data_IF_949671343344
#
_entry.id   IF_949671343344
#
_cell.length_a   1.000
_cell.length_b   1.000
_cell.length_c   1.000
_cell.angle_alpha   90.00
_cell.angle_beta   90.00
_cell.angle_gamma   90.00
#
_symmetry.space_group_name_H-M   'P 1'
#
loop_
_entity.id
_entity.type
_entity.pdbx_description
1 polymer ?
#
# COMPACT_ATOMS: atom_id res chain seq x y z
N UNK A 1 4.43 3.65 -15.60
CA UNK A 1 3.32 3.23 -16.87
C UNK A 1 3.26 1.96 -17.16
N UNK A 2 1.92 1.44 -16.75
CA UNK A 2 2.19 -0.32 -17.02
C UNK A 2 2.16 -0.13 -18.62
N UNK A 3 2.77 -1.03 -19.70
CA UNK A 3 2.44 -1.11 -20.77
C UNK A 3 1.48 -2.04 -21.56
N UNK A 4 0.97 -1.77 -22.48
CA UNK A 4 -0.41 -2.60 -22.97
C UNK A 4 0.23 -4.12 -23.10
N UNK A 5 -0.63 -5.07 -22.52
CA UNK A 5 -0.16 -6.46 -22.69
C UNK A 5 -0.26 -7.08 -24.29
N UNK A 6 -1.80 -6.56 -24.96
CA UNK A 6 -2.09 -6.73 -26.25
C UNK A 6 -1.99 -5.72 -26.87
N UNK A 7 -1.66 -6.24 -28.62
CA UNK A 7 -2.35 -4.71 -29.36
C UNK A 7 -3.84 -4.39 -28.82
N UNK A 8 -3.93 -3.15 -28.98
CA UNK A 8 -5.62 -2.68 -28.91
C UNK A 8 -6.02 -2.64 -27.19
N UNK A 9 -5.02 -2.82 -26.46
CA UNK A 9 -5.40 -2.75 -24.85
C UNK A 9 -5.03 -1.34 -24.55
N UNK A 10 -4.92 -0.60 -24.69
CA UNK A 10 -4.43 1.35 -24.61
C UNK A 10 -5.74 1.78 -23.90
N UNK A 11 -5.80 2.37 -22.64
CA UNK A 11 -6.65 2.57 -21.94
C UNK A 11 -7.18 3.93 -22.11
N UNK A 12 -5.75 4.66 -23.06
CA UNK A 12 -6.29 6.15 -23.40
C UNK A 12 -7.12 6.08 -24.87
N UNK A 13 -7.42 4.94 -25.41
CA UNK A 13 -8.09 4.68 -26.63
C UNK A 13 -9.66 4.54 -26.44
N UNK A 14 -10.33 5.26 -26.74
CA UNK A 14 -11.74 5.11 -26.86
C UNK A 14 -12.37 3.93 -27.75
N UNK A 15 -11.98 3.96 -28.71
CA UNK A 15 -12.36 2.35 -29.37
C UNK A 15 -11.69 1.12 -29.31
N UNK A 16 -10.85 0.78 -28.17
CA UNK A 16 -10.40 -0.19 -27.30
C UNK A 16 -11.77 -0.51 -26.01
N UNK A 17 -12.66 0.32 -25.82
CA UNK A 17 -13.72 0.37 -25.49
C UNK A 17 -15.03 -0.95 -25.15
N UNK A 18 -16.15 -1.45 -24.68
CA UNK A 18 -16.74 -2.17 -24.35
C UNK A 18 -18.01 -1.41 -26.10
N UNK A 19 -18.65 -2.12 -26.05
CA UNK A 19 -19.64 -1.57 -27.22
C UNK A 19 -20.99 -1.25 -26.70
N UNK A 20 -21.84 -0.64 -27.28
CA UNK A 20 -23.19 -0.27 -26.26
C UNK A 20 -24.08 -1.19 -26.10
N UNK A 21 -24.05 -1.53 -24.95
CA UNK A 21 -24.79 -2.57 -24.20
C UNK A 21 -24.13 -4.18 -23.74
N UNK A 22 -22.38 -3.89 -24.12
CA UNK A 22 -22.09 -4.83 -23.26
C UNK A 22 -22.16 -5.21 -21.71
N UNK A 23 -21.91 -6.12 -21.10
CA UNK A 23 -21.53 -5.86 -19.45
C UNK A 23 -20.40 -5.66 -19.17
N UNK A 24 -20.61 -4.29 -18.71
CA UNK A 24 -18.73 -3.96 -18.10
C UNK A 24 -18.75 -4.11 -16.42
N UNK A 25 -18.38 -5.17 -16.33
CA UNK A 25 -18.59 -5.90 -14.69
C UNK A 25 -17.55 -5.06 -13.99
N UNK A 26 -16.80 -5.02 -14.43
CA UNK A 26 -15.50 -4.27 -13.84
C UNK A 26 -15.46 -2.35 -14.08
N UNK A 27 -16.06 -2.31 -14.44
CA UNK A 27 -16.88 -0.16 -14.32
C UNK A 27 -14.99 -0.11 -15.20
N UNK A 28 -14.85 -0.74 -16.23
CA UNK A 28 -13.56 -0.03 -17.09
C UNK A 28 -13.86 1.04 -17.79
N UNK A 29 -13.10 2.40 -17.70
CA UNK A 29 -13.49 3.58 -18.43
C UNK A 29 -12.37 3.20 -19.94
N UNK A 30 -12.86 3.69 -20.81
CA UNK A 30 -11.58 4.18 -21.76
C UNK A 30 -11.61 5.36 -22.25
N UNK A 31 -10.63 6.06 -22.13
CA UNK A 31 -10.79 7.57 -22.36
C UNK A 31 -9.56 7.94 -22.63
N UNK A 32 -9.17 9.80 -23.00
CA UNK A 32 -7.78 9.98 -22.80
C UNK A 32 -7.38 10.16 -21.76
N UNK A 33 -8.29 10.40 -20.27
CA UNK A 33 -7.58 10.11 -19.51
C UNK A 33 -7.45 9.00 -18.24
N UNK A 34 -8.03 7.99 -19.15
CA UNK A 34 -7.32 6.69 -18.54
C UNK A 34 -6.20 6.35 -18.30
N UNK A 35 -6.12 5.71 -17.33
CA UNK A 35 -5.02 5.05 -17.22
C UNK A 35 -4.91 3.41 -16.95
N UNK A 36 -3.82 2.57 -17.20
CA UNK A 36 -3.78 1.37 -16.21
C UNK A 36 -3.72 1.05 -14.98
N UNK A 37 -4.76 0.60 -14.24
CA UNK A 37 -4.67 0.61 -12.31
C UNK A 37 -4.23 -0.85 -12.42
N UNK A 38 -3.86 -1.39 -11.29
CA UNK A 38 -3.74 -3.08 -10.90
C UNK A 38 -5.14 -3.28 -9.98
N UNK A 39 -6.00 -3.97 -9.90
CA UNK A 39 -7.30 -3.89 -9.81
C UNK A 39 -8.10 -5.61 -10.08
N UNK A 40 -8.67 -6.17 -9.24
CA UNK A 40 -10.43 -6.86 -8.63
C UNK A 40 -11.32 -6.26 -8.42
N UNK A 41 -11.49 -5.40 -8.84
CA UNK A 41 -13.15 -4.72 -8.93
C UNK A 41 -14.16 -5.75 -9.49
N UNK A 42 -15.48 -5.96 -9.00
CA UNK A 42 -16.36 -6.62 -9.58
C UNK A 42 -17.75 -5.79 -9.16
N UNK A 43 -18.63 -5.36 -10.08
CA UNK A 43 -19.51 -4.48 -9.88
C UNK A 43 -20.87 -5.65 -8.78
N UNK A 44 -21.33 -5.41 -7.97
CA UNK A 44 -22.35 -6.24 -7.01
C UNK A 44 -23.88 -7.06 -7.78
N UNK A 45 -23.28 -7.38 -9.25
CA UNK A 45 -24.87 -7.80 -10.17
C UNK A 45 -24.27 -9.31 -10.82
N UNK A 46 -23.57 -10.28 -10.60
CA UNK A 46 -23.95 -11.67 -10.85
C UNK A 46 -25.59 -12.17 -10.37
N UNK A 47 -26.13 -11.98 -11.07
CA UNK A 47 -27.47 -13.33 -11.28
C UNK A 47 -27.37 -14.29 -10.95
N UNK A 48 -26.78 -15.05 -9.27
CA UNK A 48 -25.97 -16.48 -9.13
C UNK A 48 -25.92 -16.36 -7.82
N UNK A 49 -25.20 -15.23 -7.30
CA UNK A 49 -24.50 -15.28 -6.20
C UNK A 49 -25.66 -15.01 -4.72
N UNK A 50 -26.83 -15.17 -4.56
CA UNK A 50 -28.06 -15.04 -3.91
C UNK A 50 -27.45 -15.75 -2.60
N UNK A 51 -26.31 -16.10 -2.39
CA UNK A 51 -26.26 -17.53 -1.58
C UNK A 51 -24.99 -17.71 -0.26
N UNK A 52 -23.77 -16.55 -0.51
CA UNK A 52 -22.56 -16.46 0.17
C UNK A 52 -22.74 -15.22 1.33
N UNK A 53 -22.89 -15.39 2.48
CA UNK A 53 -23.05 -14.34 3.57
C UNK A 53 -21.44 -13.72 3.82
N UNK A 54 -22.10 -12.02 4.13
CA UNK A 54 -20.87 -11.25 4.24
C UNK A 54 -19.62 -11.32 4.82
N UNK A 55 -19.69 -12.52 5.72
CA UNK A 55 -18.62 -12.49 6.72
C UNK A 55 -17.14 -13.58 6.18
N UNK A 56 -17.01 -13.45 5.03
CA UNK A 56 -15.45 -13.95 4.53
C UNK A 56 -14.46 -12.57 3.83
N UNK A 57 -13.97 -12.00 4.10
CA UNK A 57 -12.68 -11.04 3.44
C UNK A 57 -12.52 -12.48 2.83
N UNK A 58 -12.57 -12.72 1.19
CA UNK A 58 -11.09 -13.73 0.52
C UNK A 58 -10.14 -13.31 0.58
N UNK A 59 -9.58 -14.18 1.38
CA UNK A 59 -7.79 -14.67 1.35
C UNK A 59 -7.94 -13.79 0.18
N UNK A 60 -7.32 -12.77 -0.86
CA UNK A 60 -7.12 -12.28 -1.76
C UNK A 60 -5.74 -12.91 -2.70
N UNK A 61 -5.63 -14.25 -3.20
CA UNK A 61 -4.36 -14.54 -3.48
C UNK A 61 -4.27 -13.39 -4.80
N UNK A 62 -2.90 -12.84 -5.08
CA UNK A 62 -2.23 -11.98 -5.65
C UNK A 62 -2.26 -12.56 -7.16
N UNK A 63 -2.96 -13.79 -7.84
CA UNK A 63 -3.36 -14.69 -8.84
C UNK A 63 -4.42 -13.43 -9.38
N UNK A 64 -5.45 -13.12 -8.87
CA UNK A 64 -6.82 -11.79 -9.00
C UNK A 64 -6.50 -10.90 -9.40
N UNK A 65 -5.35 -10.05 -9.38
CA UNK A 65 -4.97 -8.66 -9.55
C UNK A 65 -4.74 -8.60 -11.31
N UNK A 66 -5.58 -7.94 -11.78
CA UNK A 66 -5.47 -7.57 -13.56
C UNK A 66 -5.35 -6.57 -13.72
N UNK A 67 -4.61 -5.97 -14.89
CA UNK A 67 -4.66 -4.65 -15.08
C UNK A 67 -5.74 -3.80 -15.97
N UNK A 68 -6.90 -2.96 -15.26
CA UNK A 68 -8.03 -2.31 -15.89
C UNK A 68 -7.76 -0.99 -15.79
N UNK A 69 -8.58 -0.69 -16.90
CA UNK A 69 -8.60 1.06 -17.42
C UNK A 69 -9.68 1.93 -16.71
N UNK A 70 -9.60 2.67 -16.03
CA UNK A 70 -9.70 3.45 -15.16
C UNK A 70 -9.20 5.39 -15.49
N UNK A 71 -10.30 6.31 -14.83
CA UNK A 71 -10.06 7.76 -15.05
C UNK A 71 -9.20 8.10 -13.65
N UNK A 72 -8.35 8.65 -14.43
CA UNK A 72 -7.59 9.70 -13.16
C UNK A 72 -7.33 10.78 -12.92
N UNK A 73 -7.85 11.60 -12.47
CA UNK A 73 -7.40 13.15 -11.86
C UNK A 73 -6.36 13.48 -11.70
N UNK A 74 -4.96 14.40 -12.06
CA UNK A 74 -4.08 14.92 -11.03
C UNK A 74 -4.69 15.79 -10.02
N UNK A 75 -4.04 15.77 -8.78
CA UNK A 75 -3.91 16.83 -7.81
C UNK A 75 -2.94 17.39 -7.40
N UNK A 76 -2.52 17.94 -6.73
CA UNK A 76 -1.48 18.97 -6.17
C UNK A 76 -0.56 17.43 -4.92
N UNK A 77 0.63 17.71 -5.68
CA UNK A 77 1.90 16.65 -4.83
C UNK A 77 1.81 15.68 -5.46
N UNK A 78 1.31 14.88 -6.66
CA UNK A 78 1.46 13.64 -6.96
C UNK A 78 0.25 12.66 -6.43
N UNK A 79 -0.94 13.20 -5.56
CA UNK A 79 -1.49 12.93 -5.64
C UNK A 79 -2.89 12.94 -6.58
N UNK A 80 -3.64 12.06 -6.49
CA UNK A 80 -4.82 11.71 -7.74
C UNK A 80 -6.11 11.11 -7.38
N UNK A 81 -7.62 11.19 -7.90
CA UNK A 81 -8.23 10.81 -8.19
C UNK A 81 -8.43 9.26 -9.25
N UNK A 82 -9.24 8.89 -8.87
CA UNK A 82 -9.54 7.72 -10.15
C UNK A 82 -11.01 7.65 -9.91
N UNK A 83 -11.72 7.33 -11.03
CA UNK A 83 -12.86 7.30 -11.43
C UNK A 83 -13.27 5.86 -12.57
N UNK A 84 -14.39 5.13 -11.49
CA UNK A 84 -15.13 3.56 -12.45
C UNK A 84 -15.92 4.21 -12.65
N UNK A 85 -16.51 3.56 -13.98
CA UNK A 85 -17.81 3.52 -14.16
C UNK A 85 -18.96 3.31 -12.89
N UNK A 86 -19.97 4.52 -13.21
CA UNK A 86 -20.86 4.31 -11.95
C UNK A 86 -20.12 4.88 -10.55
N UNK A 87 -19.16 5.06 -10.60
CA UNK A 87 -18.67 5.58 -8.82
C UNK A 87 -18.82 7.15 -8.99
N UNK A 88 -18.42 7.51 -7.94
CA UNK A 88 -17.67 8.81 -7.66
C UNK A 88 -16.62 8.77 -7.96
N UNK A 89 -15.68 9.83 -7.70
CA UNK A 89 -14.06 10.31 -7.57
C UNK A 89 -13.53 9.70 -6.16
N UNK A 90 -12.76 8.60 -6.03
CA UNK A 90 -11.99 8.43 -5.10
C UNK A 90 -10.11 8.83 -5.01
N UNK A 91 -10.47 9.44 -4.01
CA UNK A 91 -8.76 9.50 -3.69
C UNK A 91 -7.57 8.79 -3.55
N UNK A 92 -6.28 8.67 -4.62
CA UNK A 92 -5.79 7.38 -4.63
C UNK A 92 -4.57 7.97 -4.51
N UNK A 93 -4.15 7.72 -2.95
CA UNK A 93 -2.74 8.13 -2.52
C UNK A 93 -1.67 7.38 -3.16
N UNK A 94 -0.24 7.63 -3.58
CA UNK A 94 0.46 6.81 -4.41
C UNK A 94 0.48 6.16 -3.68
N UNK A 95 0.64 4.55 -3.98
CA UNK A 95 1.07 3.33 -3.35
C UNK A 95 0.30 2.75 -2.10
N UNK A 96 -1.09 3.13 -1.74
CA UNK A 96 -1.92 2.74 -1.44
C UNK A 96 -2.88 1.51 -2.35
N UNK A 97 -3.81 0.92 -1.73
CA UNK A 97 -5.06 -0.16 -2.00
C UNK A 97 -6.22 0.76 -1.95
N UNK A 98 -7.50 0.95 -2.56
CA UNK A 98 -8.63 1.58 -1.98
C UNK A 98 -9.76 0.76 -2.64
N UNK A 99 -10.63 0.73 -1.40
CA UNK A 99 -11.86 0.38 -1.98
C UNK A 99 -12.51 1.30 -2.97
N UNK A 100 -13.75 0.97 -3.92
CA UNK A 100 -14.48 1.70 -5.06
C UNK A 100 -16.15 1.63 -4.37
N UNK A 101 -16.53 2.84 -4.17
CA UNK A 101 -17.75 2.62 -3.64
C UNK A 101 -18.91 1.74 -5.29
N UNK A 102 -19.66 0.54 -4.78
CA UNK A 102 -19.92 0.17 -5.46
C UNK A 102 -19.59 -1.51 -6.24
N UNK A 103 -18.86 -1.03 -5.51
CA UNK A 103 -17.34 -2.65 -6.19
C UNK A 103 -17.22 -3.52 -5.12
N UNK A 104 -17.08 -4.86 -5.36
CA UNK A 104 -15.88 -5.42 -4.86
C UNK A 104 -14.73 -5.82 -4.76
N UNK A 105 -13.79 -5.57 -4.23
CA UNK A 105 -12.51 -6.16 -4.48
C UNK A 105 -11.37 -4.60 -4.10
N UNK A 106 -10.63 -5.03 -4.67
CA UNK A 106 -9.54 -3.56 -4.47
C UNK A 106 -8.64 -2.79 -5.84
N UNK A 107 -8.89 -1.75 -5.81
CA UNK A 107 -7.56 -1.16 -6.71
C UNK A 107 -6.44 -0.64 -5.98
N UNK A 108 -5.53 -0.33 -6.72
CA UNK A 108 -3.68 -0.46 -6.32
C UNK A 108 -3.36 0.61 -7.25
N UNK A 109 -3.25 2.01 -6.29
CA UNK A 109 -2.63 3.10 -6.78
C UNK A 109 -1.15 3.56 -6.95
N UNK A 110 -0.86 2.86 -8.09
CA UNK A 110 0.48 3.46 -8.57
C UNK A 110 1.36 4.28 -8.20
N UNK A 111 2.65 3.89 -7.47
CA UNK A 111 3.29 4.84 -7.10
C UNK A 111 4.22 5.53 -8.11
N UNK A 112 4.42 6.46 -8.41
CA UNK A 112 5.24 7.12 -9.62
C UNK A 112 4.68 8.73 -10.33
N UNK A 113 4.85 8.76 -11.47
CA UNK A 113 5.09 9.57 -12.18
C UNK A 113 3.59 9.74 -12.69
N UNK A 114 2.91 9.51 -12.56
CA UNK A 114 1.21 9.62 -13.32
C UNK A 114 0.62 10.85 -13.48
N UNK A 115 1.30 12.01 -12.41
CA UNK A 115 1.00 13.21 -12.62
C UNK A 115 2.05 14.17 -11.83
N UNK A 116 3.41 13.85 -12.50
CA UNK A 116 3.67 15.11 -12.29
C UNK A 116 4.29 15.56 -13.92
N UNK A 117 4.06 16.94 -13.35
CA UNK A 117 3.80 17.79 -14.54
C UNK A 117 5.17 18.06 -14.80
N UNK A 118 5.50 18.02 -15.76
CA UNK A 118 6.55 18.73 -16.65
C UNK A 118 7.04 19.93 -16.31
N UNK A 119 7.59 20.52 -15.88
CA UNK A 119 8.11 21.80 -15.57
C UNK A 119 8.96 21.97 -15.94
N UNK A 120 9.40 22.67 -17.73
CA UNK A 120 11.22 22.35 -18.13
C UNK A 120 11.36 21.43 -18.59
N UNK A 121 11.14 22.15 -19.88
CA UNK A 121 11.84 21.72 -21.54
C UNK A 121 13.16 21.60 -21.34
N UNK A 122 13.48 20.73 -22.82
CA UNK A 122 15.05 20.33 -23.11
C UNK A 122 15.46 19.33 -22.96
N UNK A 123 15.87 18.62 -24.41
CA UNK A 123 17.26 18.20 -23.74
C UNK A 123 18.11 17.89 -23.58
N UNK A 124 18.29 15.94 -22.75
CA UNK A 124 19.54 15.55 -23.26
C UNK A 124 19.42 14.07 -23.06
N UNK A 125 19.50 13.49 -24.18
CA UNK A 125 19.69 12.12 -23.78
C UNK A 125 20.33 11.42 -22.77
N UNK A 126 20.12 10.90 -21.68
CA UNK A 126 21.20 9.74 -20.78
C UNK A 126 20.47 8.28 -20.76
N UNK A 127 20.97 7.60 -21.19
CA UNK A 127 20.87 5.42 -20.93
C UNK A 127 19.90 5.64 -20.62
N UNK A 128 19.47 4.33 -20.48
CA UNK A 128 17.97 3.75 -20.17
C UNK A 128 18.74 3.44 -18.31
N UNK A 129 18.70 3.85 -17.44
CA UNK A 129 18.93 3.73 -15.92
C UNK A 129 17.70 2.33 -15.93
N UNK A 130 18.28 1.19 -16.08
CA UNK A 130 17.89 -0.13 -16.08
C UNK A 130 17.85 -0.12 -14.26
N UNK A 131 16.54 0.15 -13.40
CA UNK A 131 16.28 0.33 -11.83
C UNK A 131 16.03 -0.95 -11.41
N UNK A 132 16.99 -1.53 -10.92
CA UNK A 132 16.86 -2.65 -10.26
C UNK A 132 15.42 -2.98 -9.27
N UNK A 133 15.14 -4.44 -9.57
CA UNK A 133 13.89 -4.52 -8.92
C UNK A 133 14.20 -4.51 -7.26
N UNK A 134 14.53 -4.13 -6.85
CA UNK A 134 15.11 -3.50 -5.18
C UNK A 134 14.42 -2.75 -4.69
N UNK A 135 13.51 -3.12 -3.48
CA UNK A 135 12.55 -2.45 -2.28
C UNK A 135 11.70 -1.36 -2.39
N UNK A 136 10.58 -1.66 -2.63
CA UNK A 136 9.61 -0.82 -1.91
C UNK A 136 9.80 -0.51 -0.35
N UNK A 137 10.82 0.57 0.22
CA UNK A 137 10.94 0.92 1.45
C UNK A 137 9.50 1.30 2.12
N UNK A 138 9.39 0.20 3.11
CA UNK A 138 7.97 0.62 3.82
C UNK A 138 8.50 1.28 5.50
N UNK A 139 7.80 2.01 5.66
CA UNK A 139 8.19 2.51 7.12
C UNK A 139 7.03 2.16 7.85
N UNK A 140 7.33 1.61 9.46
CA UNK A 140 6.66 1.15 10.74
C UNK A 140 6.84 2.58 11.73
N UNK A 141 6.01 3.05 11.94
CA UNK A 141 6.09 3.75 12.80
C UNK A 141 5.28 3.89 14.13
N UNK A 142 5.28 4.31 15.56
CA UNK A 142 4.94 3.89 17.00
C UNK A 142 5.05 4.21 17.80
N UNK A 143 3.78 5.18 18.20
CA UNK A 143 4.14 6.14 19.47
C UNK A 143 4.10 4.89 20.71
N UNK A 144 5.31 5.05 21.37
CA UNK A 144 4.93 4.81 22.93
C UNK A 144 4.86 5.69 24.42
N UNK A 145 4.07 4.87 25.19
CA UNK A 145 3.21 5.82 26.21
C UNK A 145 4.61 4.64 27.28
N UNK A 146 5.08 5.35 27.84
CA UNK A 146 6.03 5.07 28.73
C UNK A 146 5.89 6.13 30.06
N UNK A 147 6.05 5.24 31.47
CA UNK A 147 5.26 6.14 33.12
C UNK A 147 6.17 7.52 32.91
N UNK A 148 5.66 8.07 33.76
CA UNK A 148 6.33 9.76 34.08
C UNK A 148 7.17 9.75 34.41
N UNK A 149 8.57 10.54 33.79
CA UNK A 149 9.35 10.54 34.60
C UNK A 149 11.04 10.00 34.08
N UNK A 150 10.59 8.87 33.45
CA UNK A 150 12.01 8.02 32.38
C UNK A 150 12.54 8.83 31.13
N UNK A 151 13.68 9.17 31.25
CA UNK A 151 14.36 9.99 30.33
C UNK A 151 15.49 8.83 29.25
N UNK A 152 15.64 8.19 28.30
CA UNK A 152 16.10 7.86 28.11
C UNK A 152 17.34 8.41 27.36
N UNK A 153 18.26 8.22 27.93
CA UNK A 153 20.03 9.11 27.07
C UNK A 153 20.29 7.98 25.65
N UNK A 154 21.33 8.68 25.29
CA UNK A 154 21.15 8.24 23.44
C UNK A 154 21.64 6.63 23.67
N UNK A 155 22.15 6.41 24.11
CA UNK A 155 22.51 4.86 24.16
C UNK A 155 21.70 3.91 24.41
N UNK A 156 20.79 4.50 25.51
CA UNK A 156 20.05 3.83 26.19
C UNK A 156 18.65 4.18 24.85
N UNK A 157 18.20 4.85 24.01
CA UNK A 157 17.51 4.36 22.73
C UNK A 157 18.11 3.45 21.73
N UNK A 158 19.09 3.10 21.59
CA UNK A 158 19.73 2.80 20.71
C UNK A 158 19.34 0.97 21.43
N UNK A 159 19.81 0.73 22.19
CA UNK A 159 19.03 -0.45 23.21
C UNK A 159 17.92 -0.55 22.99
N UNK A 160 16.49 0.49 23.59
CA UNK A 160 15.70 -0.07 23.41
C UNK A 160 14.69 0.37 22.22
N UNK A 161 15.44 0.38 21.39
CA UNK A 161 14.72 0.56 19.84
C UNK A 161 14.78 -1.22 19.68
N UNK A 162 15.79 -1.51 19.66
CA UNK A 162 16.27 -2.99 19.25
C UNK A 162 15.32 -3.73 20.20
N UNK A 163 15.19 -3.48 21.64
CA UNK A 163 14.12 -4.27 22.48
C UNK A 163 12.84 -4.40 21.71
N UNK A 164 12.49 -2.94 21.36
CA UNK A 164 10.79 -2.92 20.43
C UNK A 164 11.09 -3.33 19.50
N UNK A 165 11.80 -3.85 18.58
CA UNK A 165 12.05 -4.37 16.90
C UNK A 165 11.93 -5.67 17.76
N UNK A 166 12.60 -6.09 18.43
CA UNK A 166 12.54 -7.89 19.29
C UNK A 166 11.39 -7.79 19.71
N UNK A 167 10.80 -7.26 20.14
CA UNK A 167 9.02 -7.56 20.52
C UNK A 167 7.86 -7.33 19.62
N UNK A 168 8.39 -6.81 18.59
CA UNK A 168 7.37 -6.66 17.22
C UNK A 168 8.06 -7.90 16.38
N UNK A 169 9.20 -8.05 16.24
CA UNK A 169 9.25 -9.67 15.55
C UNK A 169 8.58 -10.82 15.85
N UNK A 170 8.69 -10.91 17.51
CA UNK A 170 8.42 -11.99 18.26
C UNK A 170 6.30 -11.77 18.17
N UNK A 171 5.99 -10.76 18.35
CA UNK A 171 4.30 -10.46 17.81
C UNK A 171 3.87 -11.22 16.70
N UNK A 172 4.78 -10.61 15.20
CA UNK A 172 4.42 -10.75 14.19
C UNK A 172 4.49 -11.46 13.75
N UNK A 173 5.50 -12.93 14.43
CA UNK A 173 6.25 -14.18 13.60
C UNK A 173 6.67 -13.89 12.58
N UNK A 174 7.64 -12.73 12.52
CA UNK A 174 8.19 -11.90 11.06
C UNK A 174 9.41 -12.07 11.58
N UNK A 175 10.60 -12.60 10.31
CA UNK A 175 12.06 -12.50 10.56
C UNK A 175 12.49 -10.96 10.52
N UNK A 176 13.55 -11.31 11.41
CA UNK A 176 14.12 -10.02 11.86
C UNK A 176 14.88 -9.34 10.60
N UNK A 177 14.66 -10.07 9.45
CA UNK A 177 15.60 -9.83 8.13
C UNK A 177 15.09 -8.31 7.32
N UNK A 178 13.70 -8.54 7.78
CA UNK A 178 12.71 -8.03 7.05
C UNK A 178 12.92 -6.58 7.78
N UNK A 179 13.55 -6.08 9.31
CA UNK A 179 13.71 -4.93 9.53
C UNK A 179 14.82 -4.42 9.62
N UNK A 180 15.26 -3.21 8.90
CA UNK A 180 16.28 -1.84 9.18
C UNK A 180 16.03 -0.96 9.45
N UNK A 181 16.98 -0.27 10.10
CA UNK A 181 17.56 0.95 10.77
C UNK A 181 16.41 1.20 12.02
N UNK A 182 15.94 0.16 12.85
CA UNK A 182 15.44 1.01 14.04
C UNK A 182 15.88 2.04 14.95
N UNK A 183 14.89 3.25 14.57
CA UNK A 183 15.43 3.92 15.63
C UNK A 183 14.22 4.59 16.85
N UNK A 184 14.23 5.12 17.83
CA UNK A 184 13.33 5.93 18.72
C UNK A 184 13.94 7.37 18.81
N UNK A 185 12.88 8.12 18.65
CA UNK A 185 12.94 9.80 19.35
C UNK A 185 12.69 9.59 20.65
N UNK A 186 13.43 10.44 20.97
CA UNK A 186 12.97 11.53 22.72
C UNK A 186 11.76 11.02 22.73
N UNK A 187 11.12 11.61 21.72
CA UNK A 187 9.32 11.68 22.29
C UNK A 187 8.63 10.00 22.24
N UNK A 188 9.44 9.09 22.39
CA UNK A 188 9.14 7.47 21.72
C UNK A 188 8.19 7.29 21.22
N UNK A 189 8.92 7.75 19.53
CA UNK A 189 8.36 7.31 18.66
C UNK A 189 9.36 6.41 17.96
N UNK A 190 9.03 5.06 17.90
CA UNK A 190 9.64 3.90 17.40
C UNK A 190 9.66 4.05 15.78
N UNK A 191 10.60 4.10 15.14
CA UNK A 191 10.73 3.88 13.64
C UNK A 191 11.46 2.80 12.72
N UNK A 192 10.89 1.95 12.09
CA UNK A 192 11.52 0.93 11.76
C UNK A 192 11.32 0.92 10.53
N UNK A 193 12.44 1.02 9.21
CA UNK A 193 12.06 0.45 7.85
C UNK A 193 12.27 -1.20 6.99
N UNK A 194 11.49 -0.93 5.99
CA UNK A 194 10.97 -2.82 6.59
C UNK A 194 11.43 -2.85 4.35
N UNK A 195 12.28 -4.02 4.54
CA UNK A 195 12.40 -4.29 2.51
C UNK A 195 12.63 -5.73 3.03
N UNK A 196 12.87 -6.50 1.72
CA UNK A 196 12.95 -7.45 2.28
C UNK A 196 14.67 -8.42 1.25
N UNK A 197 15.86 -8.47 2.47
CA UNK A 197 17.19 -8.88 2.06
C UNK A 197 16.81 -9.99 1.11
N UNK A 198 17.94 -10.25 0.37
CA UNK A 198 18.03 -11.59 -0.55
C UNK A 198 17.99 -12.78 0.41
N UNK A 199 19.08 -12.51 1.54
CA UNK A 199 18.53 -14.00 2.78
C UNK A 199 17.53 -14.16 3.11
N UNK A 200 16.31 -13.38 3.05
CA UNK A 200 15.03 -13.48 3.85
C UNK A 200 13.87 -14.50 2.95
N UNK A 201 13.08 -15.57 3.48
CA UNK A 201 12.54 -16.04 3.39
C UNK A 201 11.14 -15.55 3.82
N UNK A 202 10.02 -15.60 2.79
CA UNK A 202 8.90 -15.29 3.01
C UNK A 202 8.27 -14.60 2.30
N UNK A 203 6.98 -13.99 2.82
CA UNK A 203 5.65 -13.00 2.29
C UNK A 203 6.40 -11.69 1.77
N UNK A 204 5.74 -10.93 0.86
CA UNK A 204 5.56 -10.06 0.82
C UNK A 204 6.24 -8.50 1.48
N UNK A 205 7.12 -7.74 1.67
CA UNK A 205 6.91 -6.62 2.74
C UNK A 205 5.82 -6.21 3.26
N UNK A 206 4.86 -5.84 1.93
CA UNK A 206 3.64 -4.76 1.72
C UNK A 206 2.69 -5.94 2.86
N UNK A 207 2.61 -7.28 2.79
CA UNK A 207 1.73 -8.23 3.56
C UNK A 207 2.00 -8.41 5.21
N UNK A 208 3.42 -8.04 5.39
CA UNK A 208 4.14 -7.98 6.67
C UNK A 208 3.98 -6.41 7.12
N UNK A 209 3.82 -5.67 6.54
CA UNK A 209 3.46 -4.00 7.20
C UNK A 209 1.76 -4.57 7.59
N UNK A 210 0.70 -4.80 6.45
CA UNK A 210 -0.70 -4.97 6.90
C UNK A 210 -1.00 -5.68 7.56
N UNK A 211 -0.12 -6.83 7.77
CA UNK A 211 -0.48 -7.63 9.01
C UNK A 211 0.26 -7.46 10.31
N UNK A 212 1.14 -6.70 10.41
CA UNK A 212 1.75 -6.05 11.91
C UNK A 212 1.22 -5.02 12.14
N UNK A 213 0.28 -4.10 11.05
CA UNK A 213 -0.39 -2.83 11.56
C UNK A 213 -1.75 -3.53 11.85
N UNK A 214 -2.43 -4.27 11.45
CA UNK A 214 -3.98 -4.98 12.08
C UNK A 214 -3.29 -5.70 13.57
N UNK A 215 -1.88 -6.46 13.21
CA UNK A 215 -1.97 -6.84 14.82
C UNK A 215 -1.87 -6.05 16.13
N UNK A 216 -1.00 -4.83 15.94
CA UNK A 216 -1.00 -3.90 16.50
C UNK A 216 -2.41 -3.13 16.91
N UNK A 217 -3.41 -2.77 15.99
CA UNK A 217 -4.35 -2.70 16.03
C UNK A 217 -5.11 -3.35 17.21
N UNK A 218 -5.26 -4.42 17.11
CA UNK A 218 -6.38 -5.23 17.66
C UNK A 218 -5.54 -5.86 18.91
N UNK A 219 -4.08 -5.56 19.82
CA UNK A 219 -3.48 -5.25 20.68
C UNK A 219 -2.43 -4.56 20.59
N UNK A 220 -2.59 -3.53 21.89
CA UNK A 220 -1.07 -3.02 21.91
C UNK A 220 0.10 -3.47 21.88
N UNK A 221 1.33 -3.63 21.45
CA UNK A 221 2.36 -3.82 22.05
C UNK A 221 2.83 -3.24 23.04
N UNK A 222 3.01 -4.27 23.92
CA UNK A 222 3.84 -3.76 25.57
C UNK A 222 5.28 -4.43 25.35
N UNK A 223 6.11 -3.22 25.80
CA UNK A 223 7.43 -3.74 25.78
C UNK A 223 8.53 -3.36 27.25
N UNK A 224 8.92 -4.60 28.10
CA UNK A 224 9.65 -4.10 29.28
C UNK A 224 10.60 -4.14 28.80
N UNK A 225 11.39 -2.59 29.53
CA UNK A 225 12.74 -2.41 29.63
C UNK A 225 13.47 -1.41 30.45
N UNK A 226 14.43 -1.36 30.90
CA UNK A 226 14.71 -0.64 31.82
C UNK A 226 14.23 -0.68 33.58
N UNK A 227 13.18 -1.91 33.91
CA UNK A 227 12.38 -1.82 34.89
C UNK A 227 11.33 -0.92 34.52
N UNK A 228 11.04 -0.60 33.68
CA UNK A 228 9.63 -0.02 33.11
C UNK A 228 8.90 -0.35 31.99
N UNK A 229 7.37 -0.63 31.96
CA UNK A 229 6.25 -0.92 30.92
C UNK A 229 6.09 0.10 30.10
N UNK A 230 6.39 0.29 28.45
CA UNK A 230 6.50 1.04 27.75
C UNK A 230 4.65 -0.03 26.73
N UNK A 231 3.87 0.61 26.50
CA UNK A 231 2.48 0.51 25.88
C UNK A 231 2.88 1.39 24.35
N UNK A 232 2.08 0.98 23.64
CA UNK A 232 1.73 1.78 22.07
C UNK A 232 0.58 2.41 22.04
N UNK A 233 0.85 3.63 21.85
CA UNK A 233 -0.52 4.45 21.94
C UNK A 233 -1.36 4.10 20.83
N UNK A 234 -2.28 4.18 20.85
CA UNK A 234 -4.09 3.80 19.72
C UNK A 234 -3.97 5.27 18.64
N UNK A 235 -2.96 4.87 17.96
CA UNK A 235 -3.74 6.30 16.96
C UNK A 235 -5.48 6.20 16.36
N UNK A 236 -6.18 7.18 17.80
CA UNK A 236 -7.66 7.12 16.91
C UNK A 236 -7.78 7.70 15.43
#
# INVERSE_FOLDING_TARGET
>A
MYKPLAKRSECWKKENGFPPGAENPHGEIYHSQSRCFLANLTSQLLPGDKARQPSHIPHLKEAELTGRCYLHQCTERGAYKVQVEGSPWASCLPGSAIQIPGYYGLLFCPRGRLCQTNEDTDAVTSPPVSLSTQDLLFQLSLGLAGAPGHSLGKEEREEFAEAVLQALVSRGGIERCYFHSPSITASLVFSVRMWKSSDCQGPSVGMLHRALTLTLQKQPLEVYYGGASFTTEYSK
#
